data_IF_211971767211
#
_entry.id   IF_211971767211
#
_cell.length_a   1.000
_cell.length_b   1.000
_cell.length_c   1.000
_cell.angle_alpha   90.00
_cell.angle_beta   90.00
_cell.angle_gamma   90.00
#
_symmetry.space_group_name_H-M   'P 1'
#
loop_
_entity.id
_entity.type
_entity.pdbx_description
1 polymer ?
#
# COMPACT_ATOMS: atom_id res chain seq x y z
N UNK A 1 21.37 -12.49 -5.56
CA UNK A 1 21.42 -11.76 -6.56
C UNK A 1 20.02 -10.90 -6.17
N UNK A 2 19.63 -9.49 -7.10
CA UNK A 2 18.66 -8.69 -5.77
C UNK A 2 17.55 -9.17 -7.25
N UNK A 3 16.47 -9.64 -5.81
CA UNK A 3 15.05 -9.82 -6.50
C UNK A 3 14.02 -8.26 -6.86
N UNK A 4 13.71 -9.11 -7.62
CA UNK A 4 12.79 -7.52 -9.07
C UNK A 4 11.71 -7.49 -8.58
N UNK A 5 11.28 -6.74 -8.19
CA UNK A 5 9.45 -6.78 -7.90
C UNK A 5 8.94 -5.87 -9.09
N UNK A 6 8.00 -6.08 -9.61
CA UNK A 6 6.93 -5.33 -10.35
C UNK A 6 5.38 -4.73 -9.94
N UNK A 7 5.24 -3.55 -10.34
CA UNK A 7 4.01 -3.08 -9.75
C UNK A 7 2.93 -3.67 -11.20
N UNK A 8 1.97 -4.28 -11.08
CA UNK A 8 0.88 -4.70 -12.19
C UNK A 8 0.35 -3.86 -12.65
N UNK A 9 0.13 -2.24 -12.23
CA UNK A 9 -0.36 -1.11 -12.55
C UNK A 9 0.22 -0.52 -13.61
N UNK A 10 1.70 -0.98 -14.40
CA UNK A 10 2.54 -0.57 -15.46
C UNK A 10 1.44 -1.43 -16.62
N UNK A 11 0.73 -2.66 -16.10
CA UNK A 11 0.08 -3.17 -17.50
C UNK A 11 -1.07 -3.07 -17.16
N UNK A 12 -1.65 -1.86 -16.85
CA UNK A 12 -3.23 -1.53 -16.72
C UNK A 12 -3.86 -1.56 -17.96
N UNK A 13 -3.80 -1.90 -19.34
CA UNK A 13 -4.06 -2.08 -20.45
C UNK A 13 -4.10 -3.82 -20.63
N UNK A 14 -3.79 -4.94 -19.78
CA UNK A 14 -3.50 -6.26 -20.02
C UNK A 14 -4.32 -6.69 -19.55
N UNK A 15 -4.43 -8.10 -19.35
CA UNK A 15 -4.90 -9.11 -18.58
C UNK A 15 -4.02 -9.70 -17.62
N UNK A 16 -4.21 -9.65 -16.38
CA UNK A 16 -3.80 -10.38 -15.05
C UNK A 16 -2.50 -11.42 -15.65
N UNK A 17 -3.04 -12.52 -16.76
CA UNK A 17 -1.96 -13.20 -17.22
C UNK A 17 -0.67 -12.52 -17.98
N UNK A 18 -0.87 -11.62 -18.42
CA UNK A 18 -0.51 -10.81 -19.75
C UNK A 18 0.71 -10.43 -18.71
N UNK A 19 0.20 -9.25 -17.96
CA UNK A 19 1.19 -8.67 -17.17
C UNK A 19 2.32 -9.57 -16.13
N UNK A 20 1.79 -10.54 -15.73
CA UNK A 20 2.48 -11.77 -14.70
C UNK A 20 3.30 -12.17 -15.91
N UNK A 21 3.17 -12.94 -17.28
CA UNK A 21 3.83 -13.06 -18.39
C UNK A 21 5.24 -12.53 -18.68
N UNK A 22 4.91 -10.53 -18.72
CA UNK A 22 6.14 -9.76 -19.09
C UNK A 22 6.64 -9.51 -18.04
N UNK A 23 6.30 -9.38 -16.72
CA UNK A 23 6.90 -9.44 -15.34
C UNK A 23 7.96 -10.15 -15.58
N UNK A 24 7.43 -11.73 -15.84
CA UNK A 24 8.45 -12.87 -15.20
C UNK A 24 9.35 -13.02 -16.75
N UNK A 25 9.12 -12.52 -17.98
CA UNK A 25 10.19 -12.70 -18.54
C UNK A 25 10.78 -11.82 -19.04
N UNK A 26 10.73 -10.21 -17.92
CA UNK A 26 11.50 -9.26 -17.81
C UNK A 26 12.74 -9.81 -16.25
N UNK A 27 12.59 -11.29 -15.64
CA UNK A 27 13.31 -11.35 -14.69
C UNK A 27 12.81 -11.17 -13.59
N UNK A 28 11.58 -10.74 -13.08
CA UNK A 28 10.96 -9.98 -12.23
C UNK A 28 10.24 -11.11 -11.66
N UNK A 29 11.05 -11.24 -10.28
CA UNK A 29 10.34 -12.91 -9.11
C UNK A 29 9.06 -12.40 -8.36
N UNK A 30 8.91 -11.33 -7.88
CA UNK A 30 7.43 -10.60 -7.35
C UNK A 30 6.61 -9.61 -7.77
N UNK A 31 5.68 -9.40 -7.17
CA UNK A 31 4.75 -8.35 -7.56
C UNK A 31 4.17 -7.83 -6.71
N UNK A 32 3.90 -6.29 -6.78
CA UNK A 32 2.90 -5.36 -6.15
C UNK A 32 1.16 -5.33 -7.00
N UNK A 33 0.40 -5.93 -6.30
CA UNK A 33 -0.71 -6.64 -7.09
C UNK A 33 -1.69 -5.26 -6.72
N UNK A 34 -2.13 -4.88 -8.37
CA UNK A 34 -3.17 -3.45 -8.79
C UNK A 34 -4.53 -3.95 -8.21
N UNK A 35 -5.23 -3.18 -7.22
CA UNK A 35 -6.09 -3.36 -6.79
C UNK A 35 -7.30 -1.73 -7.12
N UNK A 36 -6.52 -1.48 -7.76
CA UNK A 36 -6.86 0.24 -7.51
C UNK A 36 -7.95 0.23 -8.33
N UNK A 37 -9.22 0.77 -8.03
CA UNK A 37 -9.99 1.09 -9.17
C UNK A 37 -10.26 1.55 -10.10
N UNK A 38 -10.32 1.29 -11.47
CA UNK A 38 -10.07 2.26 -12.39
C UNK A 38 -11.76 3.19 -12.58
N UNK A 39 -11.23 4.07 -12.91
CA UNK A 39 -12.28 5.62 -13.16
C UNK A 39 -12.49 6.21 -14.95
N UNK A 40 -11.53 4.66 -15.17
CA UNK A 40 -11.02 5.29 -16.89
C UNK A 40 -11.16 3.40 -17.51
N UNK A 41 -11.63 2.68 -17.54
CA UNK A 41 -12.11 1.48 -18.29
C UNK A 41 -10.81 0.98 -18.41
N UNK A 42 -9.73 1.18 -16.96
CA UNK A 42 -8.84 0.28 -17.48
C UNK A 42 -8.82 -1.10 -16.24
N UNK A 43 -8.41 -2.11 -17.07
CA UNK A 43 -8.02 -3.55 -16.05
C UNK A 43 -7.68 -3.40 -14.30
N UNK A 44 -8.76 -3.43 -13.66
CA UNK A 44 -8.20 -3.99 -12.56
C UNK A 44 -7.65 -5.26 -11.95
N UNK A 45 -6.44 -5.53 -11.85
CA UNK A 45 -6.22 -7.26 -11.39
C UNK A 45 -6.49 -7.65 -10.65
N UNK A 46 -7.04 -6.97 -9.26
CA UNK A 46 -7.49 -7.58 -8.31
C UNK A 46 -8.51 -6.46 -8.15
N UNK A 47 -10.03 -6.98 -8.16
CA UNK A 47 -11.21 -6.07 -7.80
C UNK A 47 -11.84 -6.46 -7.03
N UNK A 48 -11.55 -5.96 -5.71
CA UNK A 48 -12.30 -5.55 -4.53
C UNK A 48 -13.74 -5.50 -4.66
N UNK A 49 -14.32 -5.19 -5.46
CA UNK A 49 -15.69 -4.33 -5.43
C UNK A 49 -16.76 -5.74 -6.08
N UNK A 50 -16.04 -6.59 -6.36
CA UNK A 50 -16.66 -8.16 -6.21
C UNK A 50 -17.39 -8.35 -4.97
N UNK A 51 -18.81 -8.64 -5.09
CA UNK A 51 -19.92 -9.59 -4.40
C UNK A 51 -20.37 -10.84 -4.42
N UNK A 52 -20.23 -11.67 -5.91
CA UNK A 52 -20.41 -12.87 -5.88
C UNK A 52 -19.36 -13.85 -6.17
N UNK A 53 -19.12 -14.66 -5.55
CA UNK A 53 -17.97 -15.63 -5.37
C UNK A 53 -16.66 -15.44 -5.42
N UNK A 54 -16.35 -14.07 -4.05
CA UNK A 54 -15.51 -13.56 -3.52
C UNK A 54 -13.99 -15.02 -3.63
N UNK A 55 -14.57 -15.75 -2.72
CA UNK A 55 -13.37 -16.73 -1.99
C UNK A 55 -13.07 -17.32 -3.19
N UNK A 56 -13.62 -18.11 -4.19
CA UNK A 56 -13.34 -18.53 -5.52
C UNK A 56 -12.61 -17.56 -6.80
N UNK A 57 -12.59 -16.36 -6.52
CA UNK A 57 -12.27 -15.17 -7.19
C UNK A 57 -10.97 -15.67 -6.45
N UNK A 58 -11.05 -14.66 -5.18
CA UNK A 58 -9.22 -14.90 -4.61
C UNK A 58 -8.30 -15.99 -4.79
N UNK A 59 -9.00 -16.93 -4.54
CA UNK A 59 -8.11 -18.47 -4.93
C UNK A 59 -7.76 -18.12 -6.12
N UNK A 60 -8.01 -17.75 -7.47
CA UNK A 60 -8.36 -18.68 -9.03
C UNK A 60 -7.01 -17.07 -9.53
N UNK A 61 -7.35 -15.78 -8.97
CA UNK A 61 -6.04 -14.94 -8.81
C UNK A 61 -4.63 -15.44 -8.28
N UNK A 62 -4.95 -15.91 -6.80
CA UNK A 62 -3.78 -16.29 -5.97
C UNK A 62 -3.24 -17.49 -7.20
N UNK A 63 -3.96 -18.75 -7.41
CA UNK A 63 -3.24 -19.86 -8.65
C UNK A 63 -2.73 -19.44 -9.56
N UNK A 64 -3.25 -18.16 -10.33
CA UNK A 64 -3.07 -17.75 -11.51
C UNK A 64 -1.66 -16.73 -11.65
N UNK A 65 -1.09 -16.26 -10.37
CA UNK A 65 -0.23 -15.83 -9.75
C UNK A 65 1.04 -17.03 -9.63
N UNK A 66 0.87 -17.96 -8.46
CA UNK A 66 1.52 -19.01 -8.08
C UNK A 66 1.86 -19.72 -9.66
N UNK A 67 1.34 -19.98 -10.56
CA UNK A 67 1.37 -20.33 -12.03
C UNK A 67 2.59 -19.49 -12.77
N UNK A 68 2.98 -18.72 -12.70
CA UNK A 68 3.48 -17.66 -13.11
C UNK A 68 5.38 -17.51 -12.48
N UNK A 69 4.69 -18.70 -11.26
CA UNK A 69 6.72 -18.62 -10.08
C UNK A 69 6.70 -16.94 -9.55
N UNK A 70 5.61 -16.25 -9.16
CA UNK A 70 5.70 -14.76 -8.75
C UNK A 70 5.90 -14.75 -7.51
N UNK A 71 5.63 -14.28 -6.45
CA UNK A 71 5.36 -13.88 -5.07
C UNK A 71 4.52 -12.46 -5.15
N UNK A 72 3.80 -12.26 -4.33
CA UNK A 72 2.78 -11.62 -3.83
C UNK A 72 3.23 -10.79 -2.71
N UNK A 73 4.34 -9.81 -2.97
CA UNK A 73 4.91 -8.74 -1.99
C UNK A 73 3.71 -8.16 -1.37
N UNK A 74 2.89 -7.48 -2.25
CA UNK A 74 2.07 -6.30 -1.41
C UNK A 74 0.67 -6.08 -2.18
N UNK A 75 -0.44 -5.51 -1.72
CA UNK A 75 -1.70 -5.18 -2.72
C UNK A 75 -1.79 -3.48 -2.96
N UNK A 76 -1.77 -2.87 -3.79
CA UNK A 76 -1.65 -1.43 -4.07
C UNK A 76 -3.09 -1.29 -4.26
N UNK A 77 -3.47 0.03 -3.58
CA UNK A 77 -4.96 0.51 -3.38
C UNK A 77 -4.59 1.62 -3.27
N UNK A 78 -5.72 2.73 -3.89
CA UNK A 78 -6.15 4.55 -3.67
C UNK A 78 -6.28 4.70 -2.35
N UNK A 79 -5.83 5.91 -1.75
CA UNK A 79 -6.58 6.52 -0.52
C UNK A 79 -7.99 6.54 -0.39
N UNK A 80 -8.69 6.70 -1.31
CA UNK A 80 -10.11 6.26 -1.26
C UNK A 80 -10.69 5.41 -0.55
N UNK A 81 -9.92 4.35 -0.87
CA UNK A 81 -10.65 2.86 -0.94
C UNK A 81 -9.98 2.49 0.98
N UNK A 82 -8.82 3.13 1.32
CA UNK A 82 -8.83 2.78 2.49
C UNK A 82 -9.57 4.00 3.56
N UNK A 83 -10.38 4.82 2.95
CA UNK A 83 -10.87 5.84 3.54
C UNK A 83 -12.24 5.08 3.98
N UNK A 84 -12.68 4.12 3.45
CA UNK A 84 -14.63 3.29 3.69
C UNK A 84 -14.08 2.13 4.25
N UNK A 85 -15.00 1.82 5.50
CA UNK A 85 -14.26 0.88 6.52
C UNK A 85 -14.69 -0.62 5.67
N UNK A 86 -15.79 -0.57 5.04
CA UNK A 86 -16.36 -1.57 3.90
C UNK A 86 -15.27 -2.12 2.98
N UNK A 87 -14.60 -0.99 2.52
CA UNK A 87 -13.47 -1.64 1.58
C UNK A 87 -12.44 -2.05 2.35
N UNK A 88 -11.78 -1.39 3.23
CA UNK A 88 -10.57 -1.51 4.21
C UNK A 88 -10.88 -3.41 5.22
N UNK A 89 -12.36 -3.67 5.16
CA UNK A 89 -12.52 -5.11 5.76
C UNK A 89 -12.29 -5.88 4.51
N UNK A 90 -12.47 -5.53 3.21
CA UNK A 90 -12.75 -6.74 1.99
C UNK A 90 -10.83 -6.62 1.81
N UNK A 91 -10.34 -5.43 2.00
CA UNK A 91 -8.89 -5.45 1.98
C UNK A 91 -7.70 -6.51 2.89
N UNK A 92 -8.54 -6.39 3.97
CA UNK A 92 -7.66 -7.79 4.90
C UNK A 92 -8.22 -8.65 4.81
N UNK A 93 -9.61 -8.79 4.57
CA UNK A 93 -9.76 -10.69 3.61
C UNK A 93 -9.06 -11.20 2.53
N UNK A 94 -8.90 -9.88 1.52
CA UNK A 94 -7.96 -10.11 0.24
C UNK A 94 -7.02 -10.27 0.65
N UNK A 95 -6.11 -9.66 1.85
CA UNK A 95 -4.75 -9.49 1.60
C UNK A 95 -4.54 -11.41 2.49
N UNK A 96 -5.28 -11.65 3.23
CA UNK A 96 -5.12 -13.06 4.14
C UNK A 96 -5.06 -14.21 3.07
N UNK A 97 -6.35 -14.27 2.29
CA UNK A 97 -6.20 -15.26 0.90
C UNK A 97 -5.72 -15.29 0.03
N UNK A 98 -4.83 -14.05 -0.42
CA UNK A 98 -3.79 -13.95 -1.13
C UNK A 98 -2.54 -14.55 -0.31
N UNK A 99 -2.71 -14.40 1.04
CA UNK A 99 -0.83 -14.25 1.83
C UNK A 99 -0.29 -13.58 1.75
N UNK A 100 -0.67 -12.03 1.58
CA UNK A 100 -0.03 -11.33 2.23
C UNK A 100 -0.25 -10.24 3.13
N UNK A 101 0.87 -9.70 3.55
CA UNK A 101 0.36 -8.67 4.81
C UNK A 101 0.58 -7.44 4.82
N UNK A 102 1.16 -6.81 3.50
CA UNK A 102 1.37 -5.54 3.01
C UNK A 102 0.75 -5.18 2.39
N UNK A 103 -0.38 -3.48 2.67
CA UNK A 103 -0.58 -2.87 1.89
C UNK A 103 0.00 -1.74 1.36
N UNK A 104 -0.24 -1.49 -0.03
CA UNK A 104 0.44 -0.10 -0.06
C UNK A 104 -0.78 0.94 -0.94
N UNK A 105 -0.71 2.24 -0.69
CA UNK A 105 -0.96 3.38 -0.94
C UNK A 105 -0.02 4.34 -1.44
N UNK A 106 -0.76 5.39 -2.21
CA UNK A 106 0.51 6.56 -2.82
C UNK A 106 -0.39 8.00 -2.06
N UNK A 107 0.99 8.74 -1.61
CA UNK A 107 0.62 9.83 -0.61
C UNK A 107 -0.52 10.71 -1.24
N UNK A 108 -0.71 10.83 -2.47
CA UNK A 108 -1.61 11.68 -3.01
C UNK A 108 -1.51 13.10 -2.74
N UNK A 109 -2.50 14.14 -2.73
CA UNK A 109 -2.30 15.44 -1.98
C UNK A 109 -1.94 16.41 -2.90
N UNK A 110 -2.36 17.51 -2.56
CA UNK A 110 -1.77 18.94 -3.49
C UNK A 110 -0.20 19.46 -2.23
N UNK A 111 0.73 19.46 -3.05
CA UNK A 111 2.02 19.82 -2.85
C UNK A 111 1.89 21.59 -1.92
N UNK A 112 2.52 21.32 -0.98
CA UNK A 112 1.97 22.83 0.41
C UNK A 112 0.96 23.07 0.67
N UNK A 113 0.24 22.60 0.48
CA UNK A 113 -1.43 22.43 1.14
C UNK A 113 -1.13 21.25 2.67
N UNK A 114 -1.03 22.31 3.83
CA UNK A 114 -1.24 21.56 5.28
C UNK A 114 -2.76 20.99 5.45
N UNK A 115 -3.79 21.65 4.86
CA UNK A 115 -5.26 20.65 5.11
C UNK A 115 -4.78 19.65 3.92
N UNK A 116 -3.98 19.28 3.03
CA UNK A 116 -4.49 18.10 2.64
C UNK A 116 -3.50 17.07 2.50
N UNK A 117 -2.21 17.46 3.35
CA UNK A 117 -1.53 17.00 4.52
C UNK A 117 -2.74 16.30 5.62
N UNK A 118 -2.97 17.03 6.66
CA UNK A 118 -3.98 16.72 7.47
C UNK A 118 -4.98 15.71 7.31
N UNK A 119 -5.79 15.77 5.63
CA UNK A 119 -6.22 15.15 5.45
C UNK A 119 -5.83 13.92 5.02
N UNK A 120 -4.99 13.67 4.79
CA UNK A 120 -4.33 12.10 4.14
C UNK A 120 -4.20 11.67 5.98
N UNK A 121 -3.08 12.62 6.97
CA UNK A 121 -3.23 12.08 7.97
C UNK A 121 -3.92 11.27 8.99
N UNK A 122 -5.40 12.21 8.65
CA UNK A 122 -7.01 11.67 9.56
C UNK A 122 -6.95 10.46 9.38
N UNK A 123 -7.15 10.37 7.79
CA UNK A 123 -7.48 8.82 6.64
C UNK A 123 -6.65 7.57 7.01
N UNK A 124 -5.37 8.33 7.23
CA UNK A 124 -4.52 6.91 7.63
C UNK A 124 -4.97 6.44 9.27
N UNK A 125 -4.72 7.67 10.23
CA UNK A 125 -4.90 7.13 11.52
C UNK A 125 -6.18 6.08 12.09
N UNK A 126 -7.47 6.69 10.91
CA UNK A 126 -9.18 6.15 10.90
C UNK A 126 -8.47 4.42 10.26
N UNK A 127 -7.81 4.42 9.36
CA UNK A 127 -7.60 3.19 8.28
C UNK A 127 -6.44 2.25 9.47
N UNK A 128 -5.74 3.03 10.26
CA UNK A 128 -4.81 2.03 11.05
C UNK A 128 -5.86 1.73 12.09
N UNK A 129 -6.74 2.45 12.80
CA UNK A 129 -7.95 1.94 13.53
C UNK A 129 -8.28 0.71 13.21
N UNK A 130 -8.82 0.54 12.18
CA UNK A 130 -9.32 -0.62 11.83
C UNK A 130 -8.11 -1.97 11.35
N UNK A 131 -7.14 -1.65 10.86
CA UNK A 131 -6.33 -2.41 11.04
C UNK A 131 -5.82 -3.17 11.73
N UNK A 132 -6.05 -2.64 13.31
CA UNK A 132 -5.90 -3.16 14.03
C UNK A 132 -5.74 -4.57 14.54
N UNK A 133 -5.26 -5.21 15.45
CA UNK A 133 -5.20 -6.78 15.08
C UNK A 133 -5.45 -8.10 13.97
N UNK A 134 -5.54 -6.87 12.65
CA UNK A 134 -5.44 -7.63 11.53
C UNK A 134 -3.76 -8.27 10.53
N UNK A 135 -3.10 -8.09 11.38
CA UNK A 135 -1.44 -8.04 11.06
C UNK A 135 -1.32 -7.45 9.43
N UNK A 136 -2.33 -6.69 8.58
CA UNK A 136 -1.52 -5.95 7.86
C UNK A 136 -1.00 -4.64 8.24
N UNK A 137 -0.01 -4.16 7.25
CA UNK A 137 1.02 -3.14 7.72
C UNK A 137 0.45 -2.47 6.25
N UNK A 138 0.74 -1.05 6.29
CA UNK A 138 0.24 0.08 5.82
C UNK A 138 1.31 0.47 5.41
N UNK A 139 2.13 0.54 3.67
CA UNK A 139 2.92 1.19 2.99
C UNK A 139 2.28 2.20 2.29
N UNK A 140 2.93 4.04 2.75
CA UNK A 140 2.98 5.16 1.97
C UNK A 140 4.65 4.95 0.84
N UNK A 141 3.77 4.90 -0.52
CA UNK A 141 4.42 5.28 -1.41
C UNK A 141 4.41 7.21 -1.61
N UNK A 142 5.69 7.97 -1.56
CA UNK A 142 5.15 8.92 -1.67
C UNK A 142 5.33 9.31 -3.19
N UNK A 143 4.69 9.96 -3.02
CA UNK A 143 4.27 11.08 -5.04
C UNK A 143 5.39 11.97 -4.92
N UNK A 144 6.47 11.74 -5.67
CA UNK A 144 7.55 12.93 -5.84
C UNK A 144 7.28 13.94 -7.33
N UNK A 145 6.34 14.87 -6.90
CA UNK A 145 6.39 16.04 -7.96
C UNK A 145 7.43 16.32 -8.00
N UNK A 146 7.75 17.05 -9.29
CA UNK A 146 8.39 18.16 -9.79
C UNK A 146 8.85 19.39 -8.58
N UNK A 147 8.58 19.07 -7.33
CA UNK A 147 8.95 19.91 -6.22
C UNK A 147 9.43 19.22 -5.17
N UNK A 148 10.40 19.36 -4.43
CA UNK A 148 10.75 18.03 -2.93
C UNK A 148 10.21 18.14 -1.78
N UNK A 149 10.17 16.92 -1.70
CA UNK A 149 9.85 16.22 0.17
C UNK A 149 9.56 15.23 0.09
N UNK A 150 9.76 14.10 0.47
CA UNK A 150 9.17 12.93 0.69
C UNK A 150 8.85 12.43 1.81
N UNK A 151 7.43 11.74 2.62
CA UNK A 151 7.00 11.44 3.16
C UNK A 151 6.78 10.08 3.20
N UNK A 152 7.25 8.72 4.16
CA UNK A 152 6.89 7.74 4.62
C UNK A 152 5.86 7.70 5.82
N UNK A 153 4.64 7.13 5.70
CA UNK A 153 4.50 6.76 7.26
C UNK A 153 4.01 5.36 6.92
N UNK A 154 4.41 4.94 8.09
CA UNK A 154 4.13 3.13 8.15
C UNK A 154 3.37 2.87 9.96
N UNK A 155 2.53 1.87 9.32
CA UNK A 155 1.89 1.19 10.69
C UNK A 155 2.04 -0.03 10.70
N UNK A 156 2.81 -0.27 11.97
CA UNK A 156 3.70 -1.86 12.41
C UNK A 156 2.98 -2.34 13.57
N UNK A 157 2.41 -3.16 13.97
CA UNK A 157 1.76 -3.50 15.09
C UNK A 157 2.88 -4.59 16.38
N UNK A 158 4.02 -4.41 15.69
CA UNK A 158 4.82 -4.80 16.28
C UNK A 158 6.21 -3.72 16.51
N UNK A 159 6.79 -3.27 17.42
CA UNK A 159 8.19 -2.51 17.29
C UNK A 159 8.76 -2.72 18.77
N UNK A 160 9.37 -3.90 19.06
CA UNK A 160 9.97 -3.93 20.23
C UNK A 160 11.67 -3.49 19.58
N UNK A 161 12.63 -2.33 19.34
CA UNK A 161 13.34 -2.27 18.68
C UNK A 161 13.77 -1.22 19.04
N UNK A 162 15.41 -1.37 19.68
CA UNK A 162 15.82 0.26 20.53
C UNK A 162 16.65 0.53 18.94
N UNK A 163 16.61 2.03 18.92
CA UNK A 163 17.65 2.58 17.77
C UNK A 163 17.40 3.88 17.69
N UNK A 164 17.63 4.70 17.93
CA UNK A 164 18.20 6.47 17.85
C UNK A 164 17.27 7.19 16.73
N UNK A 165 16.19 6.65 15.91
CA UNK A 165 15.45 7.89 15.32
C UNK A 165 14.21 8.44 15.19
N UNK A 166 14.06 8.77 16.82
CA UNK A 166 12.90 9.39 17.33
C UNK A 166 13.21 10.67 17.48
N UNK A 167 14.06 11.59 17.58
CA UNK A 167 14.77 12.50 18.11
C UNK A 167 14.76 13.74 16.77
N UNK A 168 14.05 13.40 16.08
CA UNK A 168 13.94 14.64 14.82
C UNK A 168 12.63 14.60 14.51
N UNK A 169 11.29 13.97 14.66
CA UNK A 169 9.99 14.41 15.06
C UNK A 169 9.60 15.24 15.53
N UNK A 170 10.06 15.20 17.19
CA UNK A 170 9.67 15.77 18.09
C UNK A 170 9.72 17.43 18.12
N UNK A 171 10.80 17.98 17.54
CA UNK A 171 10.89 19.65 17.15
C UNK A 171 9.72 20.03 16.46
N UNK A 172 8.85 19.32 16.11
CA UNK A 172 7.54 20.16 15.10
C UNK A 172 6.50 19.20 15.77
N UNK A 173 5.90 18.30 16.66
CA UNK A 173 4.69 18.27 16.57
C UNK A 173 4.69 18.73 18.41
N UNK A 174 4.49 19.33 18.81
CA UNK A 174 4.23 20.02 19.90
C UNK A 174 2.92 20.36 20.00
N UNK A 175 2.01 19.82 19.58
CA UNK A 175 0.62 20.03 19.35
C UNK A 175 -0.23 18.76 19.50
N UNK A 176 0.11 17.44 19.18
CA UNK A 176 -0.87 16.51 19.16
C UNK A 176 0.10 15.53 19.93
N UNK A 177 -0.52 15.76 21.31
CA UNK A 177 0.04 15.14 22.44
C UNK A 177 -1.14 13.71 23.00
N UNK A 178 -2.07 13.33 21.84
CA UNK A 178 -3.05 12.43 21.98
C UNK A 178 -2.69 11.01 20.72
N UNK A 179 -1.90 11.38 19.83
CA UNK A 179 -1.51 10.08 18.44
C UNK A 179 -1.25 9.08 19.65
N UNK A 180 -1.75 8.09 20.13
CA UNK A 180 -1.34 6.98 20.61
C UNK A 180 -0.47 6.18 19.89
N UNK A 181 0.27 4.94 20.44
CA UNK A 181 2.04 4.75 20.49
C UNK A 181 1.85 3.95 19.02
N UNK A 182 1.31 4.01 17.66
CA UNK A 182 0.88 2.98 16.39
C UNK A 182 1.34 3.51 15.78
N UNK A 183 1.87 5.10 15.57
CA UNK A 183 2.20 5.13 14.22
C UNK A 183 3.64 5.40 14.17
N UNK A 184 4.35 4.46 13.60
CA UNK A 184 6.22 5.18 13.24
C UNK A 184 5.79 5.75 11.73
N UNK A 185 5.93 7.21 11.71
CA UNK A 185 6.65 7.88 10.83
C UNK A 185 7.62 7.67 10.71
N UNK A 186 8.50 7.30 9.36
CA UNK A 186 9.42 7.07 8.62
C UNK A 186 10.05 8.18 7.72
N UNK A 187 10.38 9.28 7.87
CA UNK A 187 10.55 10.18 6.72
C UNK A 187 12.13 9.90 6.53
N UNK A 188 12.64 9.46 5.17
CA UNK A 188 14.09 9.09 4.68
C UNK A 188 14.05 10.07 3.56
N UNK A 189 15.12 10.68 4.18
CA UNK A 189 15.69 11.80 3.45
C UNK A 189 16.52 10.97 2.22
N UNK A 190 16.59 11.59 0.56
CA UNK A 190 17.95 11.40 0.10
C UNK A 190 18.43 12.44 0.01
N UNK A 191 19.45 12.00 0.87
CA UNK A 191 20.80 13.49 0.24
C UNK A 191 20.89 13.47 -1.48
N UNK A 192 20.87 15.11 -1.53
CA UNK A 192 20.73 15.83 -2.80
C UNK A 192 22.33 15.25 -3.26
N UNK A 193 22.90 15.25 -4.25
CA UNK A 193 24.09 14.61 -5.08
C UNK A 193 25.45 16.10 -5.12
#
# INVERSE_FOLDING_TARGET
MKEIGCSTVLYRNFSLKQALAGIQQAGGSAIELCARSSVTGQITHLDLNRHDDVNDYYQKVKQTITNHNLLIESIAVSNQQIAQPAELERLIEASHQLGTDTVVISSGGVSNSEESFLLFVDKISQACTILTGSQIRLSVKPRVGPGDNQLVLGCSPNFSGKGNTLKQIQEKTEQYTDLDRRLAVYIRFASPP
#
